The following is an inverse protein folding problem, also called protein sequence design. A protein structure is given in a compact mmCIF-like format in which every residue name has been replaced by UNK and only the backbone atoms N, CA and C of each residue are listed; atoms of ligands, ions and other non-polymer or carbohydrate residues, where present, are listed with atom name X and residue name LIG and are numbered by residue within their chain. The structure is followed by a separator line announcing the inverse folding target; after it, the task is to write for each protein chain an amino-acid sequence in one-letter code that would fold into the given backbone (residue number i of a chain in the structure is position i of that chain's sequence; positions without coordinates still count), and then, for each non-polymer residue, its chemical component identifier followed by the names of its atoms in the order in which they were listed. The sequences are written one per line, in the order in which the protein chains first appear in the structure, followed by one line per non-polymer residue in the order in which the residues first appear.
data_IF_243408695636
#
_entry.id   IF_243408695636
#
_cell.length_a   1.000
_cell.length_b   1.000
_cell.length_c   1.000
_cell.angle_alpha   90.00
_cell.angle_beta   90.00
_cell.angle_gamma   90.00
#
_symmetry.space_group_name_H-M   'P 1'
#
loop_
_entity.id
_entity.type
_entity.pdbx_description
1 polymer ?
#
# COMPACT_ATOMS: atom_id res chain seq x y z
N UNK A 1 -9.97 -18.23 -36.70
CA UNK A 1 -8.69 -19.45 -36.61
C UNK A 1 -7.34 -18.46 -37.01
N UNK A 2 -6.53 -17.64 -36.57
CA UNK A 2 -5.33 -16.84 -36.72
C UNK A 2 -4.25 -17.64 -35.82
N UNK A 3 -2.99 -18.40 -36.21
CA UNK A 3 -2.15 -19.08 -35.33
C UNK A 3 -1.34 -18.26 -34.14
N UNK A 4 -1.05 -18.08 -33.79
CA UNK A 4 -0.16 -17.01 -32.51
C UNK A 4 1.00 -17.68 -32.92
N UNK A 5 2.25 -16.92 -33.11
CA UNK A 5 3.75 -17.33 -33.38
C UNK A 5 4.49 -18.00 -32.68
N UNK A 6 3.93 -17.75 -31.05
CA UNK A 6 5.48 -18.19 -30.53
C UNK A 6 5.02 -19.43 -29.49
N UNK A 7 3.70 -19.96 -29.70
CA UNK A 7 4.05 -22.05 -29.57
C UNK A 7 5.19 -22.71 -30.20
N UNK A 8 5.05 -22.34 -31.62
CA UNK A 8 5.83 -23.27 -32.47
C UNK A 8 7.30 -23.26 -32.20
N UNK A 9 7.75 -22.27 -31.88
CA UNK A 9 9.28 -21.89 -31.42
C UNK A 9 9.71 -22.88 -30.09
N UNK A 10 8.97 -22.89 -29.21
CA UNK A 10 9.12 -23.68 -28.16
C UNK A 10 8.93 -25.79 -28.36
N UNK A 11 8.34 -25.78 -29.37
CA UNK A 11 8.15 -27.00 -29.19
C UNK A 11 9.29 -27.55 -30.54
N UNK A 12 9.60 -26.60 -31.45
CA UNK A 12 10.87 -26.62 -32.05
C UNK A 12 12.56 -26.96 -31.44
N UNK A 13 12.60 -26.46 -30.41
CA UNK A 13 12.92 -26.57 -29.12
C UNK A 13 13.35 -27.53 -28.52
N UNK A 14 12.11 -27.95 -28.29
CA UNK A 14 12.22 -29.61 -27.41
C UNK A 14 12.53 -30.83 -28.44
N UNK A 15 11.79 -30.41 -29.67
CA UNK A 15 11.73 -31.22 -30.97
C UNK A 15 13.57 -31.55 -31.08
N UNK A 16 14.01 -30.43 -31.27
CA UNK A 16 15.66 -30.19 -31.41
C UNK A 16 16.11 -31.30 -30.39
N UNK A 17 16.53 -30.95 -28.93
CA UNK A 17 16.74 -31.29 -28.09
C UNK A 17 16.58 -32.87 -27.69
N UNK A 18 15.38 -33.33 -27.85
CA UNK A 18 15.38 -35.04 -28.13
C UNK A 18 15.75 -35.50 -29.11
N UNK A 19 15.86 -34.84 -30.53
CA UNK A 19 16.33 -35.27 -31.79
C UNK A 19 17.77 -35.93 -31.21
N UNK A 20 18.66 -34.14 -30.70
CA UNK A 20 20.15 -34.64 -30.09
C UNK A 20 20.53 -36.05 -29.40
N UNK A 21 19.66 -36.17 -28.23
CA UNK A 21 19.39 -37.43 -27.55
C UNK A 21 19.34 -38.59 -28.15
N UNK A 22 18.28 -38.69 -29.52
CA UNK A 22 18.10 -39.99 -29.99
C UNK A 22 19.22 -40.37 -31.45
N UNK A 23 19.78 -39.43 -31.07
CA UNK A 23 21.24 -39.47 -32.54
C UNK A 23 22.53 -39.62 -31.70
N UNK A 24 22.47 -39.94 -30.60
CA UNK A 24 23.78 -40.55 -29.83
C UNK A 24 25.23 -39.60 -30.00
N UNK A 25 25.33 -38.19 -30.73
CA UNK A 25 26.31 -37.02 -30.71
C UNK A 25 26.89 -36.68 -29.78
N UNK A 26 26.13 -36.68 -28.29
CA UNK A 26 26.76 -36.03 -27.23
C UNK A 26 27.66 -36.89 -26.39
N UNK A 27 28.37 -37.20 -25.95
CA UNK A 27 29.45 -38.15 -25.29
C UNK A 27 28.96 -37.31 -23.95
N UNK A 28 28.43 -37.44 -22.96
CA UNK A 28 28.43 -37.22 -21.47
C UNK A 28 30.05 -37.88 -20.97
N UNK A 29 30.82 -37.09 -20.23
CA UNK A 29 31.19 -37.04 -19.26
C UNK A 29 31.32 -37.95 -18.57
N UNK A 30 32.07 -38.92 -18.46
CA UNK A 30 31.92 -40.13 -17.32
C UNK A 30 32.36 -39.20 -15.83
N UNK A 31 31.70 -39.28 -15.20
CA UNK A 31 31.55 -38.71 -14.00
C UNK A 31 30.75 -37.92 -12.90
N UNK A 32 29.52 -37.21 -13.92
CA UNK A 32 28.70 -36.52 -13.55
C UNK A 32 26.95 -37.50 -13.61
N UNK A 33 26.97 -37.50 -12.14
CA UNK A 33 25.21 -38.10 -12.04
C UNK A 33 24.12 -37.85 -13.21
N UNK A 34 23.40 -38.16 -13.68
CA UNK A 34 22.32 -38.45 -14.78
C UNK A 34 21.85 -37.12 -14.13
N UNK A 35 21.18 -36.47 -12.55
CA UNK A 35 20.62 -35.53 -11.85
C UNK A 35 21.07 -33.99 -11.86
N UNK A 36 22.43 -34.08 -12.33
CA UNK A 36 23.20 -33.15 -12.33
C UNK A 36 23.55 -32.46 -13.84
N UNK A 37 23.39 -33.51 -14.75
CA UNK A 37 23.86 -33.08 -16.04
C UNK A 37 21.93 -32.36 -16.07
N UNK A 38 21.18 -33.24 -15.83
CA UNK A 38 19.63 -32.54 -16.46
C UNK A 38 19.98 -31.16 -15.62
N UNK A 39 20.18 -30.75 -14.41
CA UNK A 39 19.90 -29.69 -13.37
C UNK A 39 21.25 -28.61 -14.32
N UNK A 40 21.87 -29.27 -14.73
CA UNK A 40 23.03 -27.83 -15.58
C UNK A 40 22.53 -27.72 -16.72
N UNK A 41 21.75 -28.78 -17.46
CA UNK A 41 21.15 -28.47 -18.83
C UNK A 41 20.16 -27.70 -18.39
N UNK A 42 19.43 -27.67 -17.26
CA UNK A 42 18.30 -26.80 -17.35
C UNK A 42 18.79 -25.14 -16.76
N UNK A 43 19.78 -25.10 -16.24
CA UNK A 43 20.54 -23.56 -15.87
C UNK A 43 20.56 -23.02 -17.01
N UNK A 44 21.61 -24.11 -17.99
CA UNK A 44 22.00 -23.51 -19.16
C UNK A 44 21.11 -23.12 -20.12
N UNK A 45 19.75 -23.67 -20.08
CA UNK A 45 18.58 -23.20 -20.70
C UNK A 45 18.24 -22.12 -20.10
N UNK A 46 18.15 -22.02 -19.10
CA UNK A 46 17.68 -20.69 -18.30
C UNK A 46 18.54 -19.12 -18.45
N UNK A 47 19.74 -19.84 -19.02
CA UNK A 47 20.74 -18.50 -19.33
C UNK A 47 20.69 -18.47 -20.89
N UNK A 48 19.89 -19.09 -21.33
CA UNK A 48 20.02 -19.28 -23.41
C UNK A 48 18.32 -18.41 -23.39
N UNK A 49 17.68 -18.92 -22.39
CA UNK A 49 16.41 -17.41 -22.74
C UNK A 49 16.64 -16.92 -21.58
N UNK A 50 17.18 -16.43 -21.65
CA UNK A 50 16.36 -14.70 -20.41
C UNK A 50 15.06 -14.43 -20.24
N UNK A 51 15.01 -15.20 -18.73
CA UNK A 51 13.34 -14.52 -19.22
C UNK A 51 12.92 -12.92 -19.42
N UNK A 52 11.86 -12.85 -20.18
CA UNK A 52 11.84 -11.21 -20.63
C UNK A 52 12.00 -10.34 -19.68
N UNK A 53 12.23 -9.10 -20.08
CA UNK A 53 12.84 -8.06 -18.72
C UNK A 53 11.04 -8.04 -18.13
N UNK A 54 11.00 -8.02 -16.82
CA UNK A 54 9.84 -7.74 -16.35
C UNK A 54 9.52 -5.92 -17.00
N UNK A 55 7.91 -6.46 -17.41
CA UNK A 55 7.22 -5.43 -18.16
C UNK A 55 7.17 -4.33 -16.84
N UNK A 56 7.33 -2.64 -18.09
CA UNK A 56 6.96 -1.58 -16.76
C UNK A 56 6.08 -0.96 -16.48
N UNK A 57 5.88 -0.71 -15.20
CA UNK A 57 4.48 -0.38 -14.20
C UNK A 57 4.32 0.67 -14.22
N UNK A 58 3.34 1.34 -14.15
CA UNK A 58 2.88 2.71 -14.16
C UNK A 58 1.65 3.18 -13.49
N UNK A 59 1.11 4.05 -12.76
CA UNK A 59 0.49 4.62 -11.91
C UNK A 59 -0.78 5.52 -12.94
N UNK A 60 -1.72 4.88 -12.72
CA UNK A 60 -2.43 5.75 -14.41
C UNK A 60 -4.09 6.25 -13.62
N UNK A 61 -4.12 6.03 -12.39
CA UNK A 61 -5.48 6.54 -11.52
C UNK A 61 -5.04 6.41 -10.07
N UNK A 62 -6.14 7.30 -9.51
CA UNK A 62 -5.65 7.65 -7.55
C UNK A 62 -6.99 8.03 -7.71
N UNK A 63 -7.11 7.30 -6.36
CA UNK A 63 -8.76 7.20 -5.08
C UNK A 63 -8.75 7.20 -4.17
N UNK A 64 -9.08 8.08 -3.08
CA UNK A 64 -8.89 7.78 -1.80
C UNK A 64 -10.16 8.48 -0.79
N UNK A 65 -10.31 7.85 -0.13
CA UNK A 65 -11.15 8.13 1.10
C UNK A 65 -9.89 8.23 2.46
N UNK A 66 -10.16 9.53 3.20
CA UNK A 66 -9.05 9.60 3.96
C UNK A 66 -9.81 10.52 5.58
N UNK A 67 -9.15 11.09 6.67
CA UNK A 67 -9.49 11.39 7.62
C UNK A 67 -9.71 13.24 7.18
N UNK A 68 -8.53 13.59 5.73
CA UNK A 68 -8.69 15.03 5.01
C UNK A 68 -9.79 14.80 4.29
N UNK A 69 -10.27 14.25 3.51
CA UNK A 69 -11.78 14.01 2.55
C UNK A 69 -11.60 13.10 1.66
N UNK A 70 -12.80 12.99 0.98
CA UNK A 70 -13.10 11.99 -0.26
C UNK A 70 -12.88 12.70 -1.20
N UNK A 71 -11.44 11.77 -1.99
CA UNK A 71 -10.92 12.24 -3.35
C UNK A 71 -9.68 13.05 -3.04
N UNK A 72 -8.70 12.35 -4.19
CA UNK A 72 -7.13 12.87 -4.18
C UNK A 72 -6.85 14.16 -3.59
N UNK A 73 -7.06 15.06 -4.92
CA UNK A 73 -7.19 16.27 -4.78
C UNK A 73 -7.55 17.01 -3.88
N UNK A 74 -8.63 17.10 -3.30
CA UNK A 74 -9.05 17.34 -1.70
C UNK A 74 -8.07 16.82 -0.40
N UNK A 75 -8.03 16.12 -0.48
CA UNK A 75 -6.79 15.18 0.60
C UNK A 75 -5.63 15.86 0.56
N UNK A 76 -4.91 15.76 -1.01
CA UNK A 76 -3.98 16.60 -1.11
C UNK A 76 -3.95 18.21 -0.82
N UNK A 77 -4.44 18.69 -1.17
CA UNK A 77 -4.73 20.35 -0.72
C UNK A 77 -4.81 20.32 0.73
N UNK A 78 -5.60 20.15 1.63
CA UNK A 78 -5.85 20.06 2.86
C UNK A 78 -4.19 19.89 3.34
N UNK A 79 -3.40 18.54 3.41
CA UNK A 79 -2.06 17.39 3.59
C UNK A 79 -1.13 19.05 3.49
N UNK A 80 -1.27 20.04 2.16
CA UNK A 80 -0.10 20.86 2.10
C UNK A 80 -0.77 22.23 3.07
N UNK A 81 -2.01 21.97 3.18
CA UNK A 81 -2.30 23.61 3.77
C UNK A 81 -2.29 22.74 5.25
N UNK A 82 -1.94 21.41 5.60
CA UNK A 82 -1.44 21.78 7.33
C UNK A 82 -2.52 21.04 8.23
N UNK A 83 -3.52 20.46 7.68
CA UNK A 83 -4.71 20.04 8.51
C UNK A 83 -4.51 19.15 8.91
N UNK A 84 -5.27 18.73 10.18
CA UNK A 84 -4.95 18.11 10.89
C UNK A 84 -6.30 17.07 11.10
N UNK A 85 -6.26 16.20 10.41
CA UNK A 85 -7.80 15.22 10.86
C UNK A 85 -8.04 14.51 12.49
N UNK A 86 -6.97 14.75 13.09
CA UNK A 86 -7.47 14.43 14.38
C UNK A 86 -8.46 15.32 14.92
N UNK A 87 -9.49 14.33 16.18
CA UNK A 87 -10.70 14.92 16.08
C UNK A 87 -10.91 14.00 17.57
N UNK A 88 -11.88 14.35 18.28
CA UNK A 88 -12.42 13.53 19.57
C UNK A 88 -12.99 12.49 19.05
N UNK A 89 -13.80 11.27 19.27
CA UNK A 89 -14.38 10.68 19.09
C UNK A 89 -15.31 10.70 19.38
N UNK A 90 -16.53 10.90 18.30
CA UNK A 90 -17.76 10.82 19.33
C UNK A 90 -19.10 9.63 18.25
N UNK A 91 -19.01 8.84 18.11
CA UNK A 91 -19.11 7.69 17.07
C UNK A 91 -19.55 7.06 18.40
N UNK A 92 -19.36 7.09 19.30
CA UNK A 92 -19.27 5.79 20.65
C UNK A 92 -18.93 6.61 21.95
N UNK A 93 -19.47 5.87 22.83
CA UNK A 93 -19.14 6.50 24.11
C UNK A 93 -17.11 6.19 24.43
N UNK A 94 -16.62 7.27 25.18
CA UNK A 94 -15.21 6.85 25.49
C UNK A 94 -14.80 7.59 26.68
N UNK A 95 -15.32 7.52 28.25
CA UNK A 95 -14.72 8.40 29.15
C UNK A 95 -14.31 6.84 29.81
N UNK A 96 -14.29 5.66 29.75
CA UNK A 96 -13.51 4.34 30.11
C UNK A 96 -12.44 4.17 29.45
N UNK A 97 -12.35 5.15 27.93
CA UNK A 97 -11.14 4.37 27.23
C UNK A 97 -9.61 5.15 27.28
N UNK A 98 -8.82 5.05 27.19
CA UNK A 98 -7.31 5.59 27.72
C UNK A 98 -6.94 6.57 26.54
N UNK A 99 -7.83 6.54 24.96
CA UNK A 99 -7.52 6.48 24.27
C UNK A 99 -8.95 7.21 23.37
N UNK A 100 -9.07 8.66 23.68
CA UNK A 100 -10.64 8.74 22.79
C UNK A 100 -10.32 10.11 21.85
N UNK A 101 -9.30 9.58 20.76
CA UNK A 101 -8.95 10.60 19.84
C UNK A 101 -9.36 9.35 18.46
N UNK A 102 -8.89 10.43 17.43
CA UNK A 102 -8.95 9.13 15.92
C UNK A 102 -8.91 10.46 14.64
N UNK A 103 -8.57 9.55 13.47
CA UNK A 103 -9.04 10.33 12.45
C UNK A 103 -9.62 9.99 11.60
N UNK A 104 -11.26 10.08 11.91
CA UNK A 104 -12.25 9.82 11.22
C UNK A 104 -12.64 10.35 10.16
N UNK A 105 -12.77 9.62 9.13
CA UNK A 105 -13.39 10.52 7.79
C UNK A 105 -14.52 11.02 8.09
N UNK A 106 -14.30 12.24 7.48
CA UNK A 106 -15.38 13.67 7.47
C UNK A 106 -16.73 13.24 6.79
N UNK A 107 -17.61 12.88 7.62
CA UNK A 107 -19.03 12.41 6.89
C UNK A 107 -19.97 13.50 6.71
N UNK A 108 -20.55 13.18 5.57
CA UNK A 108 -21.46 14.61 5.13
C UNK A 108 -22.14 14.06 4.15
N UNK A 109 -22.75 15.28 2.93
CA UNK A 109 -23.58 14.89 1.69
C UNK A 109 -22.97 14.95 0.78
N UNK A 110 -21.63 14.47 0.54
CA UNK A 110 -20.43 14.93 -0.66
C UNK A 110 -20.05 15.71 -0.78
N UNK A 111 -20.66 16.67 -0.62
CA UNK A 111 -19.89 17.77 -0.48
C UNK A 111 -18.81 18.46 -0.13
N UNK A 112 -17.69 19.62 -0.37
CA UNK A 112 -16.53 19.70 0.48
C UNK A 112 -16.23 19.33 1.08
N UNK A 113 -15.48 17.70 -0.03
CA UNK A 113 -14.93 16.67 0.31
C UNK A 113 -14.99 16.19 1.85
N UNK A 114 -16.61 16.03 2.39
CA UNK A 114 -16.97 14.82 2.96
C UNK A 114 -17.43 13.53 2.18
N UNK A 115 -17.66 12.35 3.07
CA UNK A 115 -17.95 11.43 2.73
C UNK A 115 -19.34 11.01 2.73
N UNK A 116 -20.03 10.66 1.75
CA UNK A 116 -21.15 9.83 1.64
C UNK A 116 -21.47 8.64 1.01
N UNK A 117 -21.74 7.45 2.15
CA UNK A 117 -21.22 6.30 1.17
C UNK A 117 -23.18 6.45 0.21
N UNK A 118 -24.16 6.71 0.31
CA UNK A 118 -25.10 6.54 -0.42
C UNK A 118 -24.68 7.11 -2.12
N UNK A 119 -23.59 8.15 -2.44
CA UNK A 119 -22.91 8.07 -3.45
C UNK A 119 -22.85 6.83 -4.08
N UNK A 120 -21.78 5.50 -3.40
CA UNK A 120 -21.27 4.78 -3.86
C UNK A 120 -21.66 3.80 -3.67
N UNK A 121 -22.90 3.48 -2.43
CA UNK A 121 -23.03 1.89 -2.59
C UNK A 121 -24.83 2.11 -2.18
N UNK A 122 -25.79 1.62 -2.82
CA UNK A 122 -26.87 1.74 -2.33
C UNK A 122 -27.65 1.64 -0.72
N UNK A 123 -27.86 1.93 0.61
CA UNK A 123 -28.09 1.82 1.61
C UNK A 123 -28.46 0.35 1.45
N UNK A 124 -29.57 -0.11 0.88
CA UNK A 124 -29.26 -1.61 1.43
C UNK A 124 -28.35 -2.62 1.25
N UNK A 125 -26.99 -2.37 0.13
CA UNK A 125 -25.85 -2.84 0.35
C UNK A 125 -25.24 -2.59 1.10
N UNK A 126 -24.93 -1.43 1.93
CA UNK A 126 -24.30 -0.96 2.61
C UNK A 126 -24.47 -1.71 4.16
N UNK A 127 -25.82 -2.51 4.21
CA UNK A 127 -25.94 -3.47 5.71
C UNK A 127 -25.74 -4.53 5.21
N UNK A 128 -24.96 -5.36 4.26
CA UNK A 128 -24.46 -6.08 3.88
C UNK A 128 -22.75 -6.27 4.09
N UNK A 129 -22.35 -5.09 4.13
CA UNK A 129 -20.87 -4.73 3.76
C UNK A 129 -20.48 -3.88 5.44
N UNK A 130 -18.82 -3.93 5.83
CA UNK A 130 -18.45 -3.23 6.97
C UNK A 130 -18.07 -1.79 5.93
N UNK A 131 -17.49 -0.89 6.86
CA UNK A 131 -17.30 0.45 6.05
C UNK A 131 -16.02 0.48 5.52
N UNK A 132 -15.16 -0.56 6.12
CA UNK A 132 -14.00 -1.03 5.11
C UNK A 132 -14.13 -1.35 3.61
N UNK A 133 -15.01 -2.38 3.12
CA UNK A 133 -15.69 -2.86 2.02
C UNK A 133 -15.98 -1.23 0.94
N UNK A 134 -16.78 -0.64 1.87
CA UNK A 134 -17.61 0.44 1.25
C UNK A 134 -16.54 2.07 0.67
N UNK A 135 -15.38 2.07 1.80
CA UNK A 135 -14.34 2.56 0.98
C UNK A 135 -13.54 2.06 0.23
N UNK A 136 -13.10 1.16 0.22
CA UNK A 136 -12.76 0.34 -0.93
C UNK A 136 -13.06 0.83 -2.15
N UNK A 137 -14.68 0.42 -2.48
CA UNK A 137 -15.61 0.69 -3.32
C UNK A 137 -15.27 1.95 -3.90
N UNK A 138 -15.62 3.18 -2.87
CA UNK A 138 -15.33 4.47 -3.06
C UNK A 138 -14.26 4.73 -3.81
N UNK A 139 -12.76 4.24 -3.37
CA UNK A 139 -11.68 4.76 -4.07
C UNK A 139 -10.93 4.08 -4.91
N UNK A 140 -11.67 3.01 -5.28
CA UNK A 140 -11.58 2.12 -6.38
C UNK A 140 -12.93 2.96 -7.54
N UNK A 141 -13.69 3.25 -7.31
CA UNK A 141 -14.54 3.75 -8.28
C UNK A 141 -13.80 5.14 -9.03
N UNK A 142 -13.67 5.95 -8.02
CA UNK A 142 -12.59 7.20 -8.03
C UNK A 142 -11.45 6.90 -8.90
N UNK A 143 -10.47 6.05 -8.37
CA UNK A 143 -9.33 5.61 -9.28
C UNK A 143 -9.08 5.03 -10.32
N UNK A 144 -10.99 4.32 -10.92
CA UNK A 144 -10.93 4.24 -12.49
C UNK A 144 -11.32 4.62 -12.93
N UNK A 145 -11.95 6.12 -12.46
CA UNK A 145 -12.35 7.10 -13.16
C UNK A 145 -11.65 7.79 -13.65
N UNK A 146 -10.94 8.27 -12.63
CA UNK A 146 -9.17 9.34 -12.79
C UNK A 146 -8.63 8.43 -13.89
N UNK A 147 -8.00 7.06 -13.92
CA UNK A 147 -7.71 6.65 -14.69
C UNK A 147 -8.13 6.36 -16.61
N UNK A 148 -9.72 6.97 -16.48
CA UNK A 148 -10.03 6.68 -17.38
C UNK A 148 -10.53 5.21 -18.08
N UNK A 149 -10.42 4.16 -17.24
CA UNK A 149 -9.99 2.36 -17.57
C UNK A 149 -11.79 2.22 -17.02
N UNK A 150 -12.38 1.96 -18.04
CA UNK A 150 -13.52 1.08 -17.90
C UNK A 150 -13.73 -0.39 -19.06
N UNK A 151 -12.95 -1.68 -18.73
CA UNK A 151 -13.30 -2.38 -19.60
C UNK A 151 -14.24 -2.61 -19.91
N UNK A 152 -14.59 -2.95 -21.25
CA UNK A 152 -16.11 -3.74 -21.46
C UNK A 152 -15.80 -4.97 -22.60
N UNK A 153 -14.45 -4.82 -23.03
CA UNK A 153 -14.63 -6.17 -24.16
C UNK A 153 -14.19 -7.38 -22.90
N UNK A 154 -14.54 -8.68 -23.33
CA UNK A 154 -14.03 -9.52 -22.33
C UNK A 154 -12.82 -10.05 -22.18
N UNK A 155 -11.41 -9.50 -22.77
CA UNK A 155 -10.14 -9.63 -23.12
C UNK A 155 -9.98 -8.50 -22.21
N UNK A 156 -10.24 -7.45 -22.29
CA UNK A 156 -9.68 -6.66 -21.53
C UNK A 156 -10.39 -6.44 -19.34
N UNK A 157 -11.41 -7.29 -19.72
CA UNK A 157 -11.87 -7.67 -18.24
C UNK A 157 -11.33 -8.50 -17.44
N UNK A 158 -10.36 -9.92 -18.47
CA UNK A 158 -9.73 -10.86 -17.88
C UNK A 158 -8.33 -9.78 -17.71
N UNK A 159 -8.04 -9.11 -18.20
CA UNK A 159 -6.77 -8.38 -18.22
C UNK A 159 -6.53 -7.70 -17.07
N UNK A 160 -7.23 -7.47 -16.54
CA UNK A 160 -7.81 -6.37 -15.17
C UNK A 160 -7.92 -7.46 -14.10
N UNK A 161 -7.19 -6.87 -12.89
CA UNK A 161 -7.39 -7.78 -11.85
C UNK A 161 -7.44 -6.61 -10.34
N UNK A 162 -7.59 -6.97 -9.62
CA UNK A 162 -7.68 -6.70 -8.02
C UNK A 162 -6.88 -7.06 -7.24
N UNK A 163 -6.57 -6.12 -6.48
CA UNK A 163 -5.16 -6.94 -4.93
C UNK A 163 -5.89 -5.39 -3.88
N UNK A 164 -6.41 -5.32 -3.34
CA UNK A 164 -7.36 -4.95 -2.02
C UNK A 164 -6.58 -5.48 -0.50
N UNK A 165 -6.01 -4.91 0.07
CA UNK A 165 -5.65 -5.47 1.26
C UNK A 165 -6.70 -4.56 2.84
N UNK A 166 -6.54 -5.12 3.75
CA UNK A 166 -6.83 -4.30 5.07
C UNK A 166 -6.31 -5.43 6.06
N UNK A 167 -5.69 -4.21 6.88
CA UNK A 167 -5.03 -4.95 8.42
C UNK A 167 -5.64 -5.83 9.16
N UNK A 168 -7.18 -5.18 9.51
CA UNK A 168 -8.03 -6.05 10.49
C UNK A 168 -9.06 -6.67 9.80
N UNK A 169 -9.86 -5.98 8.60
CA UNK A 169 -11.29 -6.17 8.04
C UNK A 169 -12.37 -5.68 8.79
N UNK A 170 -13.23 -6.24 9.25
CA UNK A 170 -14.23 -6.14 9.88
C UNK A 170 -14.65 -5.95 11.12
N UNK A 171 -13.31 -5.93 11.95
CA UNK A 171 -13.27 -6.12 13.57
C UNK A 171 -14.83 -5.79 14.15
N UNK A 172 -15.60 -4.50 13.55
CA UNK A 172 -16.49 -3.61 14.94
C UNK A 172 -17.66 -5.17 14.26
N UNK A 173 -18.15 -5.36 13.12
CA UNK A 173 -19.13 -6.20 12.64
C UNK A 173 -19.02 -7.65 13.18
N UNK A 174 -17.28 -8.17 13.64
CA UNK A 174 -17.74 -9.51 14.15
C UNK A 174 -17.71 -9.28 15.12
N UNK A 175 -17.50 -7.98 16.38
CA UNK A 175 -17.81 -8.41 17.36
C UNK A 175 -19.55 -8.36 17.92
N UNK A 176 -20.22 -7.75 17.28
CA UNK A 176 -21.60 -6.88 17.22
C UNK A 176 -21.92 -8.72 16.82
N UNK A 177 -21.71 -9.27 16.18
CA UNK A 177 -22.41 -10.57 15.24
C UNK A 177 -21.97 -11.83 16.64
N UNK A 178 -21.04 -11.72 17.33
CA UNK A 178 -20.84 -12.31 18.63
C UNK A 178 -21.45 -11.73 19.91
N UNK A 179 -21.95 -10.23 19.77
CA UNK A 179 -23.28 -10.04 20.99
C UNK A 179 -24.05 -10.50 20.22
N UNK A 180 -25.00 -10.50 18.89
CA UNK A 180 -26.22 -11.27 18.45
C UNK A 180 -25.78 -12.32 18.87
N UNK A 181 -25.13 -13.20 18.50
CA UNK A 181 -24.65 -14.82 19.00
C UNK A 181 -25.64 -14.80 20.14
N UNK A 182 -24.59 -14.82 21.18
CA UNK A 182 -24.44 -14.29 22.51
C UNK A 182 -25.96 -14.52 23.20
N UNK A 183 -26.46 -13.18 22.79
CA UNK A 183 -27.80 -12.42 23.56
C UNK A 183 -28.99 -12.90 22.67
N UNK A 184 -29.27 -13.23 21.35
CA UNK A 184 -30.17 -13.39 20.83
C UNK A 184 -29.73 -14.93 19.92
N UNK A 185 -29.21 -15.38 19.64
CA UNK A 185 -28.90 -17.02 19.34
C UNK A 185 -28.71 -16.94 17.98
N UNK A 186 -28.17 -17.86 17.17
CA UNK A 186 -27.76 -18.21 15.89
C UNK A 186 -28.48 -17.70 15.23
N UNK A 187 -29.88 -18.34 15.60
CA UNK A 187 -30.73 -18.02 14.50
C UNK A 187 -30.90 -16.12 13.80
N UNK A 188 -30.53 -15.45 14.80
CA UNK A 188 -30.09 -13.75 14.46
C UNK A 188 -29.14 -13.27 13.86
N UNK A 189 -28.04 -14.16 13.79
CA UNK A 189 -26.65 -14.42 13.01
C UNK A 189 -27.48 -13.88 11.49
N UNK A 190 -26.91 -12.57 10.95
CA UNK A 190 -26.96 -12.32 9.43
C UNK A 190 -26.57 -13.15 8.46
N UNK A 191 -26.93 -13.72 7.67
CA UNK A 191 -26.56 -14.50 6.17
C UNK A 191 -25.66 -13.40 4.98
N UNK A 192 -25.37 -12.30 5.86
CA UNK A 192 -24.40 -11.11 5.05
C UNK A 192 -23.30 -11.48 6.12
N UNK A 193 -23.19 -12.26 7.42
CA UNK A 193 -22.31 -11.63 8.08
C UNK A 193 -20.61 -11.87 7.88
N UNK A 194 -20.47 -13.28 6.98
CA UNK A 194 -18.99 -13.66 6.52
C UNK A 194 -18.73 -12.63 5.63
N UNK A 195 -19.21 -12.70 4.75
CA UNK A 195 -19.38 -12.39 3.45
C UNK A 195 -18.95 -11.26 3.63
N UNK A 196 -19.83 -9.56 4.23
CA UNK A 196 -19.33 -8.90 4.76
C UNK A 196 -18.13 -8.27 5.37
N UNK A 197 -17.44 -9.16 5.87
CA UNK A 197 -16.44 -9.12 6.97
C UNK A 197 -14.93 -9.74 6.60
N UNK A 198 -15.10 -10.79 5.42
CA UNK A 198 -13.74 -10.72 5.32
C UNK A 198 -13.01 -9.95 4.59
N UNK A 199 -11.80 -9.76 5.00
CA UNK A 199 -10.87 -8.41 3.93
C UNK A 199 -10.45 -8.96 2.29
N UNK A 200 -10.70 -9.97 1.77
CA UNK A 200 -10.74 -10.37 0.60
C UNK A 200 -11.96 -9.84 -0.25
N UNK A 201 -13.33 -9.87 0.89
CA UNK A 201 -13.71 -9.24 -0.18
C UNK A 201 -14.37 -7.78 -0.58
N UNK A 202 -13.17 -6.96 -0.03
CA UNK A 202 -12.94 -5.35 -0.54
C UNK A 202 -12.76 -6.04 -2.12
N UNK A 203 -11.36 -6.39 -2.22
CA UNK A 203 -11.29 -7.26 -4.00
C UNK A 203 -12.23 -7.34 -4.90
N UNK A 204 -13.29 -8.44 -3.99
CA UNK A 204 -14.22 -9.09 -4.24
C UNK A 204 -15.73 -8.18 -5.12
N UNK A 205 -15.84 -7.28 -3.94
CA UNK A 205 -16.95 -6.66 -4.21
C UNK A 205 -16.43 -5.78 -5.69
N UNK A 206 -15.51 -5.00 -5.18
CA UNK A 206 -14.89 -3.94 -6.92
C UNK A 206 -14.48 -5.15 -8.23
N UNK A 207 -14.20 -6.17 -8.02
CA UNK A 207 -14.25 -7.46 -9.15
C UNK A 207 -15.47 -7.32 -9.97
N UNK A 208 -16.68 -7.59 -8.72
CA UNK A 208 -17.98 -7.95 -8.99
C UNK A 208 -18.67 -6.75 -9.78
N UNK A 209 -18.29 -5.55 -9.01
CA UNK A 209 -18.99 -4.08 -9.67
C UNK A 209 -18.66 -3.97 -10.95
N UNK A 210 -17.04 -3.84 -11.21
CA UNK A 210 -16.45 -3.52 -12.58
C UNK A 210 -16.31 -4.66 -13.51
N UNK A 211 -16.66 -5.85 -13.27
CA UNK A 211 -16.78 -7.31 -13.99
C UNK A 211 -14.53 -7.37 -14.44
N UNK A 212 -14.33 -7.15 -13.13
CA UNK A 212 -12.73 -7.41 -13.49
C UNK A 212 -12.39 -8.59 -12.87
N UNK A 213 -12.11 -9.81 -13.91
CA UNK A 213 -11.82 -11.33 -14.39
C UNK A 213 -10.45 -11.32 -13.50
N UNK A 214 -9.42 -10.29 -14.16
CA UNK A 214 -7.96 -11.14 -13.92
C UNK A 214 -7.50 -11.48 -12.12
N UNK A 215 -6.60 -11.67 -12.09
CA UNK A 215 -6.15 -12.39 -11.06
C UNK A 215 -7.27 -11.39 -9.77
N UNK A 216 -7.58 -12.05 -8.73
CA UNK A 216 -8.60 -11.31 -7.52
C UNK A 216 -7.69 -11.88 -6.08
N UNK A 217 -7.70 -10.90 -5.30
CA UNK A 217 -6.99 -11.54 -3.90
C UNK A 217 -6.68 -10.65 -3.18
N UNK A 218 -6.42 -10.84 -1.56
CA UNK A 218 -5.70 -9.77 -0.67
C UNK A 218 -4.37 -9.76 0.02
N UNK A 219 -3.55 -9.28 0.57
CA UNK A 219 -2.89 -9.51 1.47
C UNK A 219 -3.79 -8.90 2.62
N UNK A 220 -2.65 -9.61 3.55
CA UNK A 220 -2.77 -8.85 5.33
C UNK A 220 -1.45 -8.89 5.67
N UNK A 221 -0.78 -7.85 6.04
CA UNK A 221 0.20 -7.57 6.96
C UNK A 221 0.55 -6.06 7.42
N UNK A 222 -0.75 -6.07 8.43
CA UNK A 222 -0.79 -4.76 9.56
C UNK A 222 -0.51 -4.18 8.75
N UNK A 223 0.32 -2.96 9.26
CA UNK A 223 0.53 -1.34 8.68
C UNK A 223 1.11 -1.58 7.38
N UNK A 224 1.98 -2.55 6.70
CA UNK A 224 2.40 -2.86 5.35
C UNK A 224 1.56 -2.90 4.42
N UNK A 225 0.29 -3.46 4.97
CA UNK A 225 -0.77 -4.13 3.78
C UNK A 225 -0.93 -3.24 2.49
N UNK A 226 -0.86 -2.09 2.79
CA UNK A 226 -1.02 -1.04 1.05
C UNK A 226 -0.26 -1.20 0.55
N UNK A 227 0.86 -0.92 0.95
CA UNK A 227 1.92 -0.91 0.20
C UNK A 227 2.48 -2.33 -0.63
N UNK A 228 2.37 -3.23 0.34
CA UNK A 228 2.26 -4.68 -0.45
C UNK A 228 1.53 -5.19 -1.61
N UNK A 229 0.24 -4.53 -1.19
CA UNK A 229 -0.78 -4.49 -2.38
C UNK A 229 -0.23 -4.08 -3.94
N UNK A 230 0.20 -3.11 -3.25
CA UNK A 230 0.88 -1.82 -4.70
C UNK A 230 1.77 -2.65 -4.89
N UNK A 231 2.44 -3.42 -4.32
CA UNK A 231 4.42 -3.21 -4.91
C UNK A 231 4.25 -5.01 -5.33
N UNK A 232 2.76 -6.02 -4.37
CA UNK A 232 2.80 -7.44 -5.20
C UNK A 232 1.74 -7.06 -6.51
N UNK A 233 0.81 -6.19 -6.61
CA UNK A 233 -0.07 -5.93 -8.10
C UNK A 233 1.42 -5.56 -9.41
N UNK A 234 2.23 -4.45 -9.18
CA UNK A 234 3.32 -4.43 -9.42
C UNK A 234 3.74 -5.34 -10.21
N UNK A 235 3.92 -6.69 -9.76
CA UNK A 235 5.00 -7.82 -9.77
C UNK A 235 4.11 -8.55 -11.01
N UNK A 236 2.30 -9.11 -10.55
CA UNK A 236 1.64 -9.46 -11.36
C UNK A 236 1.47 -8.90 -12.55
N UNK A 237 1.96 -7.44 -13.10
CA UNK A 237 1.78 -6.94 -14.05
C UNK A 237 3.02 -7.15 -14.56
N UNK A 238 3.98 -6.98 -13.91
CA UNK A 238 5.34 -7.38 -14.68
C UNK A 238 5.67 -8.73 -15.06
N UNK A 239 5.57 -9.27 -14.39
CA UNK A 239 5.07 -11.34 -14.68
C UNK A 239 4.59 -11.11 -16.54
N UNK A 240 3.31 -10.64 -16.82
CA UNK A 240 2.61 -10.58 -17.28
C UNK A 240 1.08 -11.50 -17.05
N UNK A 241 0.90 -11.24 -15.81
CA UNK A 241 -0.38 -12.25 -15.44
C UNK A 241 -1.36 -11.02 -15.53
N UNK A 242 -1.66 -10.19 -15.64
CA UNK A 242 -2.10 -8.81 -16.34
C UNK A 242 -1.72 -7.95 -16.57
N UNK A 243 -2.44 -7.43 -17.32
CA UNK A 243 -1.90 -5.84 -17.96
C UNK A 243 -2.70 -4.71 -17.25
N UNK A 244 -3.72 -5.09 -15.94
CA UNK A 244 -3.87 -3.59 -15.00
C UNK A 244 -4.25 -4.24 -13.65
N UNK A 245 -3.95 -3.46 -12.86
CA UNK A 245 -4.09 -3.96 -11.48
C UNK A 245 -4.94 -2.85 -10.97
N UNK A 246 -5.95 -3.05 -10.05
CA UNK A 246 -6.92 -1.95 -9.15
C UNK A 246 -6.25 -2.24 -8.28
N UNK A 247 -5.22 -1.89 -7.66
CA UNK A 247 -4.42 -1.96 -6.01
C UNK A 247 -4.16 -0.79 -5.00
N UNK A 248 -4.61 -1.79 -3.72
CA UNK A 248 -4.46 -0.58 -2.78
C UNK A 248 -4.64 -1.25 -1.15
N UNK A 249 -5.47 -0.60 -0.06
CA UNK A 249 -5.37 -0.83 0.99
C UNK A 249 -6.97 0.23 1.99
N UNK A 250 -7.91 -0.85 2.43
CA UNK A 250 -8.24 -0.16 3.28
C UNK A 250 -8.57 -0.37 4.73
N UNK A 251 -9.44 0.26 5.59
CA UNK A 251 -9.30 -0.06 6.77
C UNK A 251 -10.33 1.17 7.49
N UNK A 252 -10.96 0.25 8.42
CA UNK A 252 -12.06 0.93 9.58
C UNK A 252 -11.94 0.72 10.77
N UNK A 253 -10.95 0.77 11.34
CA UNK A 253 -10.80 0.22 12.73
C UNK A 253 -11.04 0.93 14.20
N UNK A 254 -11.84 2.04 13.76
CA UNK A 254 -12.23 3.19 14.90
C UNK A 254 -13.41 2.70 15.53
N UNK A 255 -13.01 1.72 16.22
CA UNK A 255 -14.34 0.95 17.55
C UNK A 255 -13.84 0.96 18.68
N UNK A 256 -14.76 0.63 19.89
CA UNK A 256 -14.51 -0.03 20.81
C UNK A 256 -13.13 -0.32 21.25
N UNK A 257 -13.11 -1.82 20.54
CA UNK A 257 -12.50 -2.62 21.24
C UNK A 257 -10.87 -2.52 20.02
N UNK A 258 -11.30 -2.09 19.26
CA UNK A 258 -10.36 -1.58 18.53
C UNK A 258 -9.27 -0.90 19.43
N UNK A 259 -10.09 0.56 19.91
CA UNK A 259 -9.31 1.90 20.69
C UNK A 259 -8.66 0.93 22.15
N UNK A 260 -9.79 0.07 22.49
CA UNK A 260 -9.03 -0.49 24.03
C UNK A 260 -7.74 -1.56 23.82
N UNK A 261 -7.78 -2.62 22.56
CA UNK A 261 -6.84 -3.10 22.25
C UNK A 261 -5.75 -2.64 21.78
N UNK A 262 -5.48 -1.43 21.21
CA UNK A 262 -4.48 -0.80 21.06
C UNK A 262 -3.80 0.04 21.80
N UNK A 263 -4.54 0.60 23.17
CA UNK A 263 -4.38 1.11 24.22
C UNK A 263 -3.73 -0.29 25.43
N UNK A 264 -4.08 -0.92 25.28
CA UNK A 264 -3.74 -2.24 26.47
C UNK A 264 -2.38 -2.82 25.85
N UNK A 265 -1.86 -2.30 24.12
CA UNK A 265 -0.68 -2.27 23.67
C UNK A 265 0.22 -0.97 24.33
N UNK A 266 -0.11 -0.42 24.49
CA UNK A 266 0.29 1.05 24.24
C UNK A 266 0.38 1.64 23.21
N UNK A 267 0.13 1.27 22.60
CA UNK A 267 0.46 1.70 21.06
C UNK A 267 0.29 3.47 20.44
N UNK A 268 -0.95 3.68 21.02
CA UNK A 268 -1.83 4.71 20.71
C UNK A 268 -1.27 6.13 21.76
N UNK A 269 -1.55 7.00 20.89
CA UNK A 269 -1.68 8.48 22.19
C UNK A 269 -2.40 8.46 22.67
N UNK A 270 -2.59 8.66 24.19
CA UNK A 270 -2.90 9.20 25.12
C UNK A 270 -3.17 10.36 25.84
N UNK A 271 -2.08 11.11 26.05
CA UNK A 271 -1.33 12.92 26.63
C UNK A 271 -2.27 13.85 25.97
N UNK A 272 -3.14 13.51 25.00
CA UNK A 272 -3.65 14.48 23.85
C UNK A 272 -4.69 14.45 23.57
N UNK A 273 -5.50 13.51 24.35
CA UNK A 273 -7.12 13.34 24.17
C UNK A 273 -7.86 15.19 24.65
N UNK A 274 -7.15 15.69 24.83
CA UNK A 274 -7.69 17.47 24.90
C UNK A 274 -7.33 18.63 24.02
N UNK A 275 -6.18 17.59 23.37
CA UNK A 275 -5.55 18.73 22.33
C UNK A 275 -5.31 17.58 20.75
N UNK A 276 -6.75 17.09 20.57
CA UNK A 276 -6.49 15.46 19.31
C UNK A 276 -5.34 16.03 18.34
N UNK A 277 -5.55 17.43 17.71
CA UNK A 277 -4.38 17.64 16.45
C UNK A 277 -3.46 17.94 16.92
N UNK A 278 -3.00 18.24 17.82
CA UNK A 278 -1.51 17.98 18.52
C UNK A 278 -0.76 16.47 18.96
N UNK A 279 -1.85 15.71 18.77
CA UNK A 279 -1.24 14.02 19.41
C UNK A 279 -0.39 13.33 18.32
N UNK A 280 -1.03 13.60 17.07
CA UNK A 280 0.06 12.73 15.85
C UNK A 280 1.15 13.72 15.59
N UNK A 281 2.49 13.58 16.28
CA UNK A 281 3.83 13.85 16.24
C UNK A 281 5.18 13.11 16.00
N UNK A 282 5.27 12.59 14.65
CA UNK A 282 6.53 12.13 14.22
C UNK A 282 7.86 12.72 14.23
N UNK A 283 9.02 11.69 14.75
CA UNK A 283 10.04 12.28 15.81
C UNK A 283 10.05 13.97 16.97
N UNK A 284 9.01 13.75 16.76
CA UNK A 284 8.89 15.09 18.48
C UNK A 284 9.20 14.37 19.63
N UNK A 285 9.71 15.45 20.44
CA UNK A 285 9.93 14.69 21.88
C UNK A 285 8.89 14.23 22.81
N UNK A 286 7.94 14.84 22.73
CA UNK A 286 6.52 14.83 23.21
C UNK A 286 6.01 13.57 22.75
N UNK A 287 6.48 12.96 21.44
CA UNK A 287 5.36 11.77 21.34
C UNK A 287 5.07 10.73 22.10
N UNK A 288 3.93 9.83 22.56
CA UNK A 288 3.35 9.60 22.83
C UNK A 288 2.58 7.70 22.58
N UNK A 289 2.66 8.00 20.92
CA UNK A 289 2.06 7.01 20.79
C UNK A 289 1.02 7.57 19.20
N UNK A 290 0.81 6.10 18.42
CA UNK A 290 -0.03 6.51 17.20
C UNK A 290 -1.61 7.24 17.38
N UNK A 291 -2.11 8.04 16.50
CA UNK A 291 -3.59 8.66 16.46
C UNK A 291 -4.14 7.50 15.73
N UNK A 292 -5.27 6.93 15.91
CA UNK A 292 -5.42 5.91 14.80
C UNK A 292 -6.38 6.89 14.10
N UNK A 293 -6.43 6.08 12.59
CA UNK A 293 -7.18 6.44 11.39
C UNK A 293 -8.04 5.70 10.70
N UNK A 294 -8.57 5.47 9.81
CA UNK A 294 -9.54 5.07 8.72
C UNK A 294 -9.70 5.44 7.77
N UNK A 295 -9.57 4.65 6.76
CA UNK A 295 -9.92 5.40 4.78
C UNK A 295 -9.04 4.01 3.89
N UNK A 296 -9.59 4.81 2.87
CA UNK A 296 -8.72 3.57 1.67
C UNK A 296 -8.05 4.55 0.53
N UNK A 297 -6.92 3.88 0.01
CA UNK A 297 -6.37 4.12 -0.91
C UNK A 297 -6.10 3.25 -2.10
N UNK A 298 -6.99 3.86 -3.01
CA UNK A 298 -6.78 2.87 -4.45
C UNK A 298 -5.68 3.18 -5.36
N UNK A 299 -4.84 2.81 -6.34
CA UNK A 299 -3.86 2.87 -7.52
C UNK A 299 -4.77 2.28 -8.53
N UNK A 300 -5.17 2.52 -10.21
CA UNK A 300 -4.49 1.76 -11.05
C UNK A 300 -3.19 1.69 -11.36
N UNK A 301 -2.59 0.49 -11.41
CA UNK A 301 -1.58 -0.01 -12.41
C UNK A 301 -1.63 -0.61 -13.73
N UNK A 302 -0.98 0.03 -14.03
CA UNK A 302 -1.17 -0.36 -15.72
C UNK A 302 0.07 -0.66 -16.33
N UNK A 303 0.53 -1.45 -17.19
CA UNK A 303 1.64 -2.14 -18.23
C UNK A 303 1.83 -0.67 -19.05
N UNK A 304 3.02 -0.11 -18.73
CA UNK A 304 3.47 1.04 -19.66
C UNK A 304 3.50 1.28 -21.04
N UNK A 305 3.35 0.01 -21.70
CA UNK A 305 3.30 0.39 -23.49
C UNK A 305 1.48 -0.04 -23.61
N UNK A 306 0.85 -0.86 -22.64
CA UNK A 306 -0.49 -0.87 -22.47
C UNK A 306 -1.09 0.76 -22.46
N UNK A 307 -0.90 1.59 -21.21
CA UNK A 307 -1.08 2.67 -21.22
C UNK A 307 -0.72 3.72 -22.05
N UNK A 308 -0.13 3.82 -22.64
CA UNK A 308 0.48 4.63 -24.15
C UNK A 308 -0.51 4.48 -24.74
N UNK A 309 -0.78 2.89 -25.25
CA UNK A 309 -1.53 2.67 -26.51
C UNK A 309 -3.07 3.32 -26.55
N UNK A 310 -3.52 3.47 -24.99
CA UNK A 310 -4.62 4.22 -25.04
C UNK A 310 -4.61 5.76 -24.50
N UNK A 311 -3.63 6.00 -24.47
CA UNK A 311 -3.15 7.60 -24.46
C UNK A 311 -3.82 7.78 -22.76
N UNK A 312 -3.36 7.12 -22.09
CA UNK A 312 -3.71 6.85 -20.08
C UNK A 312 -2.99 8.57 -20.13
N UNK A 313 -3.24 9.01 -19.00
CA UNK A 313 -2.39 9.93 -17.72
C UNK A 313 -1.35 9.47 -17.05
N UNK A 314 -0.31 9.11 -17.15
CA UNK A 314 0.96 8.43 -16.32
C UNK A 314 1.49 9.48 -15.00
N UNK A 315 1.31 9.30 -14.02
CA UNK A 315 1.04 10.21 -12.78
C UNK A 315 2.73 9.79 -12.59
N UNK A 316 3.37 8.63 -12.51
CA UNK A 316 4.48 7.95 -11.90
C UNK A 316 4.90 6.70 -11.92
N UNK A 317 5.80 5.92 -12.45
CA UNK A 317 6.34 4.60 -12.32
C UNK A 317 6.86 3.92 -11.08
N UNK A 318 6.33 2.76 -11.06
CA UNK A 318 6.31 1.89 -9.66
C UNK A 318 8.02 1.18 -10.59
N UNK A 319 9.29 1.41 -9.90
CA UNK A 319 10.63 1.15 -10.18
C UNK A 319 10.86 0.47 -9.51
N UNK A 320 10.60 0.22 -7.81
CA UNK A 320 11.12 -0.94 -7.22
C UNK A 320 9.99 -1.02 -6.15
N UNK A 321 10.44 -2.39 -5.59
CA UNK A 321 9.63 -2.91 -4.11
C UNK A 321 10.49 -3.39 -3.45
N UNK A 322 10.40 -3.50 -2.58
CA UNK A 322 11.84 -4.21 -1.27
C UNK A 322 10.57 -4.72 -0.48
N UNK A 323 10.98 -5.89 0.03
CA UNK A 323 10.54 -6.65 1.53
C UNK A 323 11.83 -6.90 2.16
N UNK A 324 10.88 -7.49 3.69
CA UNK A 324 11.65 -7.91 4.17
C UNK A 324 10.93 -8.38 5.91
N UNK A 325 11.57 -9.13 6.61
CA UNK A 325 10.96 -9.75 7.71
C UNK A 325 11.99 -9.33 8.85
N UNK A 326 11.62 -8.63 9.94
CA UNK A 326 12.38 -8.82 11.28
C UNK A 326 13.28 -9.70 12.10
N UNK A 327 12.40 -10.56 11.72
CA UNK A 327 12.32 -11.57 12.96
C UNK A 327 12.80 -11.34 14.16
N UNK A 328 11.79 -10.45 15.16
CA UNK A 328 12.67 -10.09 16.48
C UNK A 328 11.28 -9.69 17.12
N UNK A 329 10.26 -8.96 17.33
CA UNK A 329 9.60 -9.13 17.92
C UNK A 329 7.90 -8.92 17.40
N UNK A 330 6.70 -8.91 18.42
CA UNK A 330 5.06 -9.06 17.42
C UNK A 330 5.11 -7.47 17.39
N UNK A 331 5.83 -6.80 17.76
CA UNK A 331 5.13 -4.89 17.75
C UNK A 331 6.10 -4.29 17.72
N UNK A 332 7.68 -4.52 17.75
CA UNK A 332 8.38 -3.82 18.04
C UNK A 332 9.36 -4.06 16.86
N UNK A 333 9.93 -3.25 16.12
CA UNK A 333 11.29 -3.24 15.42
C UNK A 333 12.69 -3.64 15.90
N UNK A 334 13.42 -4.18 15.21
CA UNK A 334 15.13 -4.27 16.48
C UNK A 334 15.66 -2.82 16.19
N UNK A 335 16.43 -2.66 17.27
CA UNK A 335 16.62 -1.44 17.62
C UNK A 335 17.64 -0.36 16.80
N UNK A 336 18.54 -1.31 15.42
CA UNK A 336 18.93 -0.84 15.21
C UNK A 336 18.55 -0.76 13.63
N UNK A 337 17.33 -0.71 13.36
CA UNK A 337 16.69 -0.83 12.82
C UNK A 337 17.01 -1.71 10.75
N UNK A 338 17.34 -2.79 11.32
CA UNK A 338 18.15 -3.63 10.28
C UNK A 338 17.05 -4.69 9.14
N UNK A 339 16.02 -4.82 9.45
CA UNK A 339 15.49 -4.72 8.88
C UNK A 339 14.79 -3.99 7.69
N UNK A 340 14.37 -2.66 8.35
CA UNK A 340 13.73 -1.23 7.71
C UNK A 340 14.78 -1.33 6.32
N UNK A 341 15.83 -1.13 7.17
CA UNK A 341 17.13 -0.64 6.35
C UNK A 341 17.58 -1.99 4.77
N UNK A 342 17.18 -3.12 5.14
CA UNK A 342 17.60 -4.41 4.39
C UNK A 342 15.80 -4.07 3.41
N UNK A 343 14.82 -3.92 3.53
CA UNK A 343 13.74 -3.32 2.79
C UNK A 343 13.80 -2.17 1.92
N UNK A 344 14.20 -1.10 2.41
CA UNK A 344 14.75 -0.21 1.51
C UNK A 344 15.94 -0.49 0.35
N UNK A 345 16.90 -0.76 0.85
CA UNK A 345 18.27 -1.46 -0.06
C UNK A 345 18.11 -2.37 -0.91
N UNK A 346 16.58 -3.41 -0.42
CA UNK A 346 15.99 -4.25 -1.57
C UNK A 346 14.83 -3.63 -2.84
N UNK A 347 14.78 -2.18 -2.39
CA UNK A 347 13.73 -1.57 -3.27
C UNK A 347 14.78 -0.62 -4.12
N UNK A 348 15.46 -0.06 -3.57
CA UNK A 348 16.52 0.63 -4.50
C UNK A 348 17.55 -0.44 -5.58
N UNK A 349 17.53 -1.54 -5.07
CA UNK A 349 18.52 -2.21 -5.71
C UNK A 349 17.73 -2.84 -6.91
N UNK A 350 16.27 -3.10 -6.71
CA UNK A 350 15.30 -3.33 -7.66
C UNK A 350 15.01 -2.82 -8.68
N UNK A 351 15.06 -1.20 -8.33
CA UNK A 351 14.72 0.10 -8.86
C UNK A 351 16.45 0.54 -9.85
N UNK A 352 17.39 -0.12 -9.69
CA UNK A 352 18.54 0.29 -10.43
C UNK A 352 19.15 1.86 -9.51
N UNK A 353 18.48 2.02 -9.03
CA UNK A 353 18.54 3.49 -8.22
C UNK A 353 19.26 3.53 -7.01
N UNK A 354 20.26 4.44 -7.12
CA UNK A 354 21.42 5.03 -5.98
C UNK A 354 20.92 5.19 -4.45
N UNK A 355 20.61 5.69 -3.31
CA UNK A 355 20.41 6.41 -2.29
C UNK A 355 20.87 8.10 -2.57
N UNK A 356 21.62 8.33 -3.57
CA UNK A 356 21.89 9.72 -3.73
C UNK A 356 20.36 10.54 -4.82
N UNK A 357 19.93 9.27 -5.37
CA UNK A 357 19.21 9.93 -6.43
C UNK A 357 17.82 9.82 -5.87
N UNK A 358 17.52 9.35 -4.23
CA UNK A 358 16.07 9.99 -3.88
C UNK A 358 16.02 11.62 -3.44
N UNK A 359 15.18 11.68 -3.46
CA UNK A 359 14.66 13.86 -3.61
C UNK A 359 13.45 13.37 -2.48
N UNK A 360 12.72 12.28 -2.23
CA UNK A 360 11.14 12.83 -0.77
C UNK A 360 11.66 11.05 -0.63
N UNK A 361 11.43 10.85 0.48
CA UNK A 361 10.87 9.87 1.89
C UNK A 361 9.41 10.35 2.08
N UNK A 362 8.55 9.55 1.85
CA UNK A 362 7.10 9.08 2.97
C UNK A 362 7.84 8.19 3.82
N UNK A 363 7.63 8.79 4.96
CA UNK A 363 8.09 7.39 6.34
C UNK A 363 6.91 6.87 6.81
N UNK A 364 6.94 5.60 7.57
CA UNK A 364 6.45 5.21 8.17
C UNK A 364 5.82 5.74 9.37
N UNK A 365 6.78 6.80 9.85
CA UNK A 365 6.52 7.68 11.12
C UNK A 365 5.58 7.80 12.17
N UNK A 366 5.00 6.93 12.82
CA UNK A 366 3.88 6.90 13.30
C UNK A 366 3.39 7.27 14.51
N UNK A 367 4.19 8.59 15.09
CA UNK A 367 4.68 9.01 16.00
C UNK A 367 4.79 8.22 17.39
N UNK A 368 5.69 7.06 17.04
CA UNK A 368 5.69 5.99 17.92
C UNK A 368 7.26 6.28 18.24
N UNK A 369 8.09 5.55 19.53
CA UNK A 369 9.70 5.58 19.65
C UNK A 369 9.97 4.55 18.27
N UNK A 370 9.73 4.30 17.70
CA UNK A 370 9.78 3.41 15.98
C UNK A 370 10.15 4.42 15.01
N UNK A 371 9.91 5.69 15.37
CA UNK A 371 10.07 6.91 14.49
C UNK A 371 11.85 7.53 14.38
N UNK A 372 12.19 7.09 15.31
CA UNK A 372 13.55 7.49 15.57
C UNK A 372 14.43 5.96 15.21
N UNK A 373 14.15 4.96 15.02
CA UNK A 373 14.95 4.26 15.06
C UNK A 373 14.34 3.68 13.10
N UNK A 374 13.34 4.08 12.48
CA UNK A 374 13.34 4.29 11.02
C UNK A 374 14.83 5.02 10.88
N UNK A 375 14.13 6.77 11.24
CA UNK A 375 15.21 7.80 10.67
C UNK A 375 16.58 7.34 10.74
N UNK A 376 17.39 6.23 11.79
CA UNK A 376 18.28 5.85 12.07
C UNK A 376 18.75 5.15 10.84
N UNK A 377 17.94 4.32 10.53
CA UNK A 377 17.66 3.03 9.47
C UNK A 377 17.66 4.06 7.60
N UNK A 378 17.45 5.08 7.77
CA UNK A 378 17.27 6.25 6.41
C UNK A 378 18.75 6.66 6.21
N UNK A 379 19.23 7.26 7.75
CA UNK A 379 20.65 8.03 7.56
C UNK A 379 21.84 7.28 7.46
N UNK A 380 21.81 5.21 7.79
CA UNK A 380 22.67 4.86 7.52
C UNK A 380 22.68 4.54 5.98
N UNK A 381 21.13 4.58 5.50
CA UNK A 381 21.08 4.09 3.77
C UNK A 381 21.32 5.41 3.20
N UNK A 382 21.13 6.73 3.13
CA UNK A 382 21.85 8.23 2.49
C UNK A 382 23.56 7.78 2.43
N UNK A 383 23.63 7.70 3.60
CA UNK A 383 25.03 8.15 4.05
C UNK A 383 25.01 10.15 3.61
N UNK A 384 26.15 10.26 2.83
CA UNK A 384 26.40 11.20 2.72
C UNK A 384 25.20 12.28 1.82
N UNK A 385 24.53 11.32 1.61
CA UNK A 385 23.49 11.89 0.64
C UNK A 385 22.27 12.68 1.76
N UNK A 386 22.59 12.21 2.83
CA UNK A 386 21.28 12.60 4.21
C UNK A 386 20.99 13.95 3.98
N UNK A 387 21.68 15.06 3.71
CA UNK A 387 21.52 16.33 3.57
C UNK A 387 20.89 16.97 2.29
N UNK A 388 20.61 16.18 1.50
CA UNK A 388 19.86 16.53 0.26
C UNK A 388 18.48 16.05 0.03
N UNK A 389 18.08 15.15 1.06
CA UNK A 389 16.43 14.32 0.63
C UNK A 389 15.83 15.06 1.80
N UNK A 390 14.66 15.37 1.57
CA UNK A 390 13.40 15.65 2.78
C UNK A 390 12.68 14.34 3.08
N UNK A 391 12.30 14.53 4.31
CA UNK A 391 11.65 13.12 4.43
C UNK A 391 10.59 13.81 5.40
N UNK A 392 9.49 13.20 5.33
CA UNK A 392 8.12 13.51 6.29
C UNK A 392 7.17 12.38 6.50
N UNK A 393 6.52 12.69 7.48
CA UNK A 393 5.73 11.55 7.85
C UNK A 393 3.96 12.33 7.74
N UNK A 394 3.70 11.74 6.76
CA UNK A 394 2.14 12.72 6.51
C UNK A 394 0.50 11.89 7.60
N UNK A 395 1.46 10.95 8.05
CA UNK A 395 0.49 10.31 10.04
C UNK A 395 0.30 11.09 10.33
N UNK A 396 0.96 12.39 10.27
CA UNK A 396 1.16 13.82 11.40
C UNK A 396 -0.43 14.18 10.77
N UNK A 397 -0.50 14.54 10.21
CA UNK A 397 -1.88 14.92 9.50
C UNK A 397 -3.66 13.94 9.84
N UNK A 398 -3.17 12.96 9.28
CA UNK A 398 -3.85 11.71 8.67
C UNK A 398 -4.18 10.36 10.04
N UNK A 399 -3.38 10.44 10.60
CA UNK A 399 -3.05 9.20 11.82
C UNK A 399 -2.44 8.62 11.32
N UNK A 400 -2.77 6.93 11.64
CA UNK A 400 -2.57 5.88 10.92
C UNK A 400 -3.34 4.98 10.85
N UNK A 401 -3.87 4.83 9.09
CA UNK A 401 -4.64 4.26 8.63
C UNK A 401 -4.38 2.77 8.69
N UNK A 402 -3.85 2.09 9.67
CA UNK A 402 -2.97 1.05 8.98
C UNK A 402 -2.90 0.08 7.84
N UNK A 403 -4.26 -0.81 7.48
CA UNK A 403 -3.69 -1.64 6.35
C UNK A 403 -3.83 -0.79 5.30
N UNK A 404 -4.69 0.36 4.85
CA UNK A 404 -4.70 1.40 4.30
C UNK A 404 -3.86 2.56 3.83
N UNK A 405 -3.02 2.26 5.62
CA UNK A 405 -1.67 3.44 5.44
C UNK A 405 -0.64 3.73 4.22
N UNK A 406 -0.19 2.58 3.58
CA UNK A 406 1.01 2.37 2.53
C UNK A 406 0.29 2.77 1.55
N UNK A 407 -1.07 2.38 1.12
CA UNK A 407 -1.63 2.69 -0.02
C UNK A 407 -1.47 4.28 0.09
N UNK A 408 -2.09 5.24 1.23
CA UNK A 408 -2.43 6.73 0.61
C UNK A 408 -1.16 7.30 0.33
N UNK A 409 -0.21 6.94 1.61
CA UNK A 409 1.33 7.43 1.39
C UNK A 409 2.12 6.83 0.00
N UNK A 410 1.92 5.77 -0.86
CA UNK A 410 2.23 5.57 -2.21
C UNK A 410 1.03 7.14 -2.83
N UNK A 411 0.05 7.22 -2.84
CA UNK A 411 -0.65 8.19 -3.88
C UNK A 411 0.44 9.51 -3.10
N UNK A 412 0.29 10.16 -1.86
CA UNK A 412 1.15 10.98 -1.68
C UNK A 412 2.27 11.77 -2.09
N UNK A 413 3.44 10.31 -2.41
CA UNK A 413 4.38 10.06 -2.67
C UNK A 413 4.17 10.26 -4.53
N UNK A 414 3.36 9.94 -5.13
CA UNK A 414 2.88 9.83 -6.60
C UNK A 414 2.46 11.79 -6.45
N UNK A 415 1.51 11.92 -5.43
CA UNK A 415 1.56 13.71 -5.98
C UNK A 415 2.27 14.28 -5.60
N UNK A 416 3.21 14.38 -4.66
CA UNK A 416 4.92 14.90 -4.42
C UNK A 416 5.74 15.01 -5.91
N UNK A 417 5.69 14.18 -6.28
CA UNK A 417 6.59 13.66 -7.37
C UNK A 417 5.60 14.75 -8.49
N UNK A 418 4.39 14.56 -8.78
CA UNK A 418 3.94 15.46 -9.84
C UNK A 418 3.36 17.18 -9.40
N UNK A 419 3.52 17.68 -8.25
CA UNK A 419 3.51 18.71 -8.09
C UNK A 419 4.98 19.54 -7.62
N UNK A 420 5.72 18.52 -7.65
CA UNK A 420 7.62 18.95 -6.98
C UNK A 420 7.15 20.03 -5.25
N UNK A 421 6.61 19.09 -4.39
CA UNK A 421 6.31 19.27 -3.10
C UNK A 421 6.21 17.99 -2.36
N UNK A 422 7.21 18.36 -1.09
CA UNK A 422 7.33 17.47 0.31
C UNK A 422 6.08 17.83 1.03
N UNK A 423 5.23 17.19 1.41
CA UNK A 423 4.13 17.46 2.59
C UNK A 423 4.63 17.62 3.81
N UNK A 424 3.82 18.04 5.04
CA UNK A 424 4.69 18.60 5.82
C UNK A 424 4.71 17.00 6.79
N UNK A 425 5.49 17.43 7.92
CA UNK A 425 5.48 16.79 9.37
C UNK A 425 4.97 17.68 10.41
N UNK A 426 3.47 17.52 10.49
CA UNK A 426 2.34 18.45 11.40
C UNK A 426 3.24 18.03 13.03
N UNK A 427 3.34 19.11 13.90
CA UNK A 427 3.37 19.20 15.25
C UNK A 427 5.12 18.73 15.54
N UNK A 428 6.29 18.39 14.32
CA UNK A 428 7.21 18.64 14.68
C UNK A 428 8.05 19.87 15.42
N UNK A 429 7.61 20.10 16.82
CA UNK A 429 8.03 21.02 17.59
C UNK A 429 9.51 21.42 18.13
N UNK A 430 9.82 19.73 18.62
CA UNK A 430 11.14 20.13 19.26
C UNK A 430 11.90 18.48 19.04
N UNK A 431 12.42 18.27 17.92
CA UNK A 431 13.28 17.07 16.79
C UNK A 431 13.59 16.38 18.35
N UNK A 432 13.65 14.89 18.43
CA UNK A 432 14.22 13.69 19.42
C UNK A 432 15.80 14.17 18.98
N UNK A 433 16.01 14.25 18.45
CA UNK A 433 17.31 14.07 17.63
C UNK A 433 18.06 15.06 16.34
N UNK A 434 19.06 15.43 16.32
CA UNK A 434 19.73 16.28 15.09
C UNK A 434 19.62 15.28 14.25
N UNK A 435 19.71 15.62 13.04
CA UNK A 435 19.83 15.05 12.35
C UNK A 435 20.09 15.89 10.52
N UNK A 436 20.67 15.77 9.60
CA UNK A 436 20.85 15.90 8.02
C UNK A 436 19.72 16.39 7.52
N UNK A 437 18.83 15.25 7.88
CA UNK A 437 17.70 14.92 6.76
C UNK A 437 16.76 15.75 6.76
N UNK A 438 16.44 17.00 5.99
CA UNK A 438 14.82 17.67 6.31
C UNK A 438 13.95 17.31 6.55
N UNK A 439 13.34 17.00 7.68
CA UNK A 439 12.24 16.55 8.27
C UNK A 439 10.87 17.32 8.03
N UNK A 440 11.01 18.00 6.62
CA UNK A 440 9.71 19.33 6.26
C UNK A 440 8.77 19.55 7.60
N UNK A 441 9.50 20.20 8.34
CA UNK A 441 8.34 20.59 9.97
C UNK A 441 7.46 21.43 9.70
N UNK A 442 6.11 21.22 9.91
CA UNK A 442 4.87 22.10 10.04
C UNK A 442 4.53 22.62 8.50
N UNK A 443 5.44 22.77 7.85
CA UNK A 443 4.87 23.64 6.52
C UNK A 443 5.89 22.92 5.02
N UNK A 444 4.62 23.12 4.53
CA UNK A 444 5.27 21.93 2.89
C UNK A 444 6.27 22.75 2.45
N UNK A 445 7.17 22.04 1.86
CA UNK A 445 8.25 22.54 0.99
C UNK A 445 8.58 22.20 -0.62
N UNK A 446 8.43 23.33 -1.01
CA UNK A 446 8.73 23.31 -2.80
C UNK A 446 10.02 22.57 -3.05
N UNK A 447 10.58 21.63 -3.84
CA UNK A 447 11.85 20.94 -4.11
C UNK A 447 11.44 19.86 -5.16
N UNK A 448 12.28 20.19 -6.39
CA UNK A 448 12.21 18.97 -7.50
C UNK A 448 12.11 17.68 -6.55
N UNK A 449 11.39 17.03 -7.04
CA UNK A 449 11.01 15.09 -6.44
C UNK A 449 10.92 14.26 -8.03
N UNK A 450 12.06 13.87 -8.39
CA UNK A 450 11.73 12.90 -9.48
C UNK A 450 11.73 11.45 -9.05
N UNK A 451 12.41 10.87 -7.65
CA UNK A 451 12.56 9.92 -7.25
C UNK A 451 12.24 10.16 -5.22
N UNK A 452 10.62 9.27 -5.42
CA UNK A 452 10.21 8.87 -3.73
C UNK A 452 10.46 7.61 -3.41
N UNK A 453 10.74 7.33 -2.12
CA UNK A 453 10.51 6.36 -1.23
C UNK A 453 9.38 6.42 -0.49
N UNK A 454 8.81 5.33 -0.46
CA UNK A 454 7.82 5.46 0.62
C UNK A 454 7.80 3.96 1.40
N UNK A 455 7.79 4.26 2.85
CA UNK A 455 7.78 3.31 3.58
C UNK A 455 6.94 3.01 4.19
N UNK A 456 7.20 2.10 4.65
CA UNK A 456 5.24 1.04 5.80
C UNK A 456 6.17 0.17 6.48
N UNK A 457 5.98 -0.09 8.05
CA UNK A 457 7.11 -0.98 8.88
C UNK A 457 5.94 -1.38 9.84
N UNK A 458 5.40 -2.97 9.50
CA UNK A 458 3.91 -3.21 10.09
C UNK A 458 4.35 -4.53 11.59
N UNK A 459 3.40 -4.39 12.46
CA UNK A 459 3.58 -5.31 13.38
C UNK A 459 3.90 -6.68 12.66
N UNK A 460 4.49 -7.43 13.36
CA UNK A 460 4.81 -8.94 13.53
C UNK A 460 6.57 -8.56 12.02
N UNK A 461 6.81 -7.55 12.21
CA UNK A 461 7.94 -6.97 11.47
C UNK A 461 8.31 -7.49 10.02
N UNK A 462 6.57 -6.69 9.73
CA UNK A 462 6.37 -6.93 8.17
C UNK A 462 6.62 -5.56 7.63
N UNK A 463 7.52 -5.72 6.44
CA UNK A 463 8.37 -4.33 6.12
C UNK A 463 8.41 -4.11 4.49
N UNK A 464 7.45 -2.84 3.99
CA UNK A 464 7.61 -2.79 2.40
C UNK A 464 8.23 -1.17 2.63
N UNK A 465 8.93 -1.50 0.97
CA UNK A 465 9.32 -0.32 0.41
C UNK A 465 8.92 0.09 -1.05
N UNK A 466 8.27 1.20 -1.67
CA UNK A 466 8.19 0.97 -2.74
C UNK A 466 9.15 2.58 -3.32
N UNK A 467 9.63 2.09 -4.81
CA UNK A 467 10.41 2.96 -5.21
C UNK A 467 9.57 3.77 -6.27
N UNK A 468 8.70 5.02 -6.01
CA UNK A 468 8.20 5.73 -7.15
C UNK A 468 9.29 6.67 -7.97
N UNK A 469 8.84 6.81 -9.31
CA UNK A 469 10.01 7.21 -10.33
C UNK A 469 9.01 8.23 -11.34
N UNK A 470 9.44 9.99 -11.46
CA UNK A 470 8.97 10.27 -12.45
C UNK A 470 8.82 9.90 -13.35
N UNK A 471 7.92 9.52 -14.43
CA UNK A 471 7.72 9.07 -15.80
C UNK A 471 8.45 10.13 -17.08
N UNK A 472 9.11 9.40 -17.33
CA UNK A 472 9.29 10.38 -18.70
C UNK A 472 9.80 9.53 -19.81
N UNK A 473 9.35 9.64 -21.21
CA UNK A 473 9.10 9.14 -22.38
C UNK A 473 10.71 8.50 -22.68
#
# INVERSE_FOLDING_TARGET
MSCVPGRERIKDGFALVARAFIVGRMSIPLGIGRHETLVMMARNLRKMGGDPPMRRVVITGLGMVTPLGCGAEVTWSRLLDGVSGASKVTAFETEDLAARIACSIPLGDGSDGTFNADQWLEPKEQRKVDPFITYAIAAADMALEDAGWHPQSDDDQIATGVLIGSGIGGLEGIVEAGYTLRDRGPRRVSPFFIPGRLINLASGQVSIRHKLRGPNHSVVTACSTGAHAIGDASRIIGFGDADVMVAGGTESPICRIALAGFAACKALSTNFNDEPQRASRPYDVDRDGFVMGEGSGIVVLEELEHAKARGAKIYAEVVGYGMSGDAFHITAPSEDGEGAFRCMTSALKRAGIAPSDIDYINAHGTSTMADTIELGAVERLLGDAAGKVSMSSTKSATGHLLGAAGAIEAIFSTLAIRDNVAPPTLNLDNPERETAIDLVPKVARKRNIDVALSNSFGFGGTNASLVLRRYAD
#
